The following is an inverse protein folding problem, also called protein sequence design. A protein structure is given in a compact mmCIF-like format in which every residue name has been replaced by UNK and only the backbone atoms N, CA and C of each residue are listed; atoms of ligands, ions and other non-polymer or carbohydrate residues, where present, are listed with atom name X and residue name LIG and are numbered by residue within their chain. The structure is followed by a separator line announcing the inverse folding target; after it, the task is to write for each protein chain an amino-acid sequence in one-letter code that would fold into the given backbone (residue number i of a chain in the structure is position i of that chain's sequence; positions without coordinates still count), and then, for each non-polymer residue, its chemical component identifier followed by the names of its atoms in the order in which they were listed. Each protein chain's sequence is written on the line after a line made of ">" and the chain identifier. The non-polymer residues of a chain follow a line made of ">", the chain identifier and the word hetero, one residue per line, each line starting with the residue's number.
data_IF_485381967527
#
_entry.id   IF_485381967527
#
_cell.length_a   1.000
_cell.length_b   1.000
_cell.length_c   1.000
_cell.angle_alpha   90.00
_cell.angle_beta   90.00
_cell.angle_gamma   90.00
#
_symmetry.space_group_name_H-M   'P 1'
#
loop_
_entity.id
_entity.type
_entity.pdbx_description
1 polymer ?
#
# COMPACT_ATOMS: atom_id res chain seq x y z
N UNK A 1 -0.67 -13.77 -14.69
CA UNK A 1 -0.23 -14.71 -13.85
C UNK A 1 -1.60 -15.59 -13.81
N UNK A 2 -1.60 -17.27 -14.21
CA UNK A 2 -2.63 -17.99 -13.59
C UNK A 2 -2.74 -18.40 -12.45
N UNK A 3 -4.05 -19.13 -11.66
CA UNK A 3 -4.50 -19.41 -11.07
C UNK A 3 -5.37 -20.80 -11.50
N UNK A 4 -5.21 -22.05 -10.88
CA UNK A 4 -6.09 -22.98 -10.90
C UNK A 4 -5.87 -24.40 -10.39
N UNK A 5 -6.96 -24.96 -9.98
CA UNK A 5 -6.83 -26.50 -9.19
C UNK A 5 -6.76 -27.19 -10.12
N UNK A 6 -5.67 -28.28 -9.92
CA UNK A 6 -5.26 -29.56 -10.81
C UNK A 6 -6.01 -30.94 -10.68
N UNK A 7 -5.90 -31.55 -10.90
CA UNK A 7 -6.27 -32.99 -11.18
C UNK A 7 -6.24 -33.50 -9.69
N UNK A 8 -5.04 -33.37 -8.96
CA UNK A 8 -4.80 -33.87 -7.68
C UNK A 8 -5.17 -32.63 -6.62
N UNK A 9 -6.28 -31.71 -6.75
CA UNK A 9 -7.04 -31.08 -5.87
C UNK A 9 -5.66 -29.93 -5.47
N UNK A 10 -4.81 -29.56 -6.35
CA UNK A 10 -3.42 -28.52 -5.88
C UNK A 10 -3.67 -27.51 -6.41
N UNK A 11 -3.61 -26.82 -5.47
CA UNK A 11 -3.27 -24.80 -5.67
C UNK A 11 -2.26 -24.59 -7.24
N UNK A 12 -2.67 -24.31 -8.07
CA UNK A 12 -1.26 -24.25 -8.79
C UNK A 12 -1.53 -22.58 -9.08
N UNK A 13 -0.41 -21.98 -8.93
CA UNK A 13 0.25 -20.61 -8.91
C UNK A 13 1.30 -20.43 -10.12
N UNK A 14 0.95 -19.72 -11.36
CA UNK A 14 2.12 -19.21 -12.28
C UNK A 14 2.10 -18.44 -12.92
N UNK A 15 3.19 -17.61 -13.41
CA UNK A 15 3.63 -16.45 -14.60
C UNK A 15 3.32 -17.25 -15.61
N UNK A 16 2.55 -16.30 -16.22
CA UNK A 16 2.15 -16.85 -18.09
C UNK A 16 2.99 -15.94 -18.09
N UNK A 17 2.86 -14.70 -18.52
CA UNK A 17 3.49 -13.61 -19.36
C UNK A 17 3.91 -12.64 -18.78
N UNK A 18 5.10 -12.05 -18.81
CA UNK A 18 5.41 -10.31 -18.61
C UNK A 18 5.80 -9.37 -19.96
N UNK A 19 4.81 -8.77 -20.15
CA UNK A 19 4.76 -8.16 -21.04
C UNK A 19 4.59 -6.54 -20.70
N UNK A 20 5.69 -6.15 -21.70
CA UNK A 20 5.35 -4.35 -21.94
C UNK A 20 4.16 -3.75 -22.74
N UNK A 21 3.11 -2.97 -21.98
CA UNK A 21 2.52 -2.26 -22.91
C UNK A 21 2.94 -0.95 -22.87
N UNK A 22 3.04 -0.50 -24.50
CA UNK A 22 3.77 0.99 -24.19
C UNK A 22 2.35 2.02 -23.87
N UNK A 23 2.56 3.19 -23.85
CA UNK A 23 1.76 4.16 -23.39
C UNK A 23 0.67 4.58 -25.44
N UNK A 24 -0.47 4.54 -24.73
CA UNK A 24 -1.33 5.54 -23.89
C UNK A 24 -1.80 4.49 -22.68
N UNK A 25 -1.28 2.89 -22.97
CA UNK A 25 -2.25 1.98 -21.83
C UNK A 25 -3.53 2.37 -21.87
N UNK A 26 -4.33 2.36 -22.54
CA UNK A 26 -5.96 2.40 -22.50
C UNK A 26 -6.93 1.27 -22.25
N UNK A 27 -7.76 0.65 -21.50
CA UNK A 27 -8.14 -0.47 -21.54
C UNK A 27 -8.47 -1.76 -22.50
N UNK A 28 -8.48 -0.82 -23.97
CA UNK A 28 -8.57 -1.76 -25.43
C UNK A 28 -7.65 -2.23 -25.25
N UNK A 29 -6.40 -1.79 -25.27
CA UNK A 29 -4.55 -2.35 -25.31
C UNK A 29 -4.58 -3.16 -24.31
N UNK A 30 -4.85 -2.99 -22.97
CA UNK A 30 -4.90 -3.75 -22.05
C UNK A 30 -5.34 -5.19 -22.26
N UNK A 31 -6.61 -4.95 -22.57
CA UNK A 31 -7.64 -6.58 -22.99
C UNK A 31 -6.94 -7.47 -24.51
N UNK A 32 -6.27 -6.33 -25.41
CA UNK A 32 -5.81 -6.72 -26.80
C UNK A 32 -4.82 -7.88 -26.55
N UNK A 33 -3.75 -7.15 -25.37
CA UNK A 33 -2.64 -8.03 -24.48
C UNK A 33 -2.94 -9.07 -23.82
N UNK A 34 -3.83 -9.17 -23.47
CA UNK A 34 -4.69 -9.96 -22.20
C UNK A 34 -4.58 -11.20 -23.52
N UNK A 35 -5.49 -10.80 -24.34
CA UNK A 35 -6.23 -11.96 -24.87
C UNK A 35 -5.27 -12.46 -25.85
N UNK A 36 -4.77 -11.63 -26.87
CA UNK A 36 -3.47 -12.05 -27.27
C UNK A 36 -2.32 -13.52 -26.45
N UNK A 37 -2.21 -13.20 -24.79
CA UNK A 37 -1.44 -14.00 -24.09
C UNK A 37 -2.44 -15.32 -24.01
N UNK A 38 -3.44 -15.39 -23.61
CA UNK A 38 -4.70 -16.34 -23.41
C UNK A 38 -4.63 -17.47 -24.58
N UNK A 39 -4.79 -16.55 -25.85
CA UNK A 39 -4.84 -17.74 -27.10
C UNK A 39 -3.55 -18.21 -27.80
N UNK A 40 -2.13 -17.33 -26.81
CA UNK A 40 -1.15 -17.84 -27.46
C UNK A 40 -1.16 -19.38 -26.18
N UNK A 41 -1.25 -18.81 -25.10
CA UNK A 41 -1.63 -20.38 -24.08
C UNK A 41 -2.48 -21.47 -24.25
N UNK A 42 -3.52 -21.08 -25.72
CA UNK A 42 -4.92 -22.02 -25.64
C UNK A 42 -5.39 -22.13 -24.45
N UNK A 43 -5.88 -21.25 -23.76
CA UNK A 43 -6.23 -21.06 -22.65
C UNK A 43 -7.31 -20.09 -22.81
N UNK A 44 -8.10 -19.47 -23.51
CA UNK A 44 -8.90 -18.38 -23.81
C UNK A 44 -10.28 -18.69 -23.40
N UNK A 45 -10.80 -20.22 -23.60
CA UNK A 45 -11.81 -20.53 -23.19
C UNK A 45 -12.14 -21.25 -21.62
N UNK A 46 -10.64 -20.95 -21.01
CA UNK A 46 -10.76 -21.96 -19.44
C UNK A 46 -10.45 -20.77 -18.28
N UNK A 47 -10.71 -19.04 -18.87
CA UNK A 47 -10.69 -18.39 -17.69
C UNK A 47 -11.91 -17.68 -17.45
N UNK A 48 -12.22 -17.76 -15.90
CA UNK A 48 -13.08 -17.75 -15.29
C UNK A 48 -13.45 -16.56 -14.20
N UNK A 49 -12.67 -15.98 -14.32
CA UNK A 49 -12.26 -14.82 -13.33
C UNK A 49 -10.86 -14.12 -13.86
N UNK A 50 -10.95 -12.95 -13.79
CA UNK A 50 -9.42 -11.48 -13.97
C UNK A 50 -9.60 -11.15 -12.40
N UNK A 51 -8.52 -11.06 -11.84
CA UNK A 51 -8.66 -10.11 -10.62
C UNK A 51 -7.12 -9.35 -11.08
N UNK A 52 -7.61 -7.56 -11.19
CA UNK A 52 -6.98 -6.69 -11.22
C UNK A 52 -7.51 -5.46 -10.20
N UNK A 53 -6.46 -4.55 -10.01
CA UNK A 53 -6.75 -3.53 -9.33
C UNK A 53 -7.86 -2.48 -9.43
N UNK A 54 -8.00 -1.58 -8.90
CA UNK A 54 -8.87 -0.82 -8.97
C UNK A 54 -8.92 0.55 -10.23
N UNK A 55 -7.54 0.75 -10.73
CA UNK A 55 -7.42 1.28 -11.54
C UNK A 55 -8.69 1.45 -12.86
N UNK A 56 -8.96 2.61 -13.12
CA UNK A 56 -9.84 2.51 -14.25
C UNK A 56 -10.17 2.23 -15.96
N UNK A 57 -8.54 2.25 -16.18
CA UNK A 57 -8.43 1.48 -17.30
C UNK A 57 -8.74 0.18 -17.52
N UNK A 58 -8.76 -0.62 -16.55
CA UNK A 58 -8.91 -2.07 -15.90
C UNK A 58 -10.20 -2.38 -16.36
N UNK A 59 -10.79 -1.49 -16.07
CA UNK A 59 -12.57 -1.28 -15.74
C UNK A 59 -13.02 -1.73 -17.68
N UNK A 60 -12.16 -0.60 -18.42
CA UNK A 60 -12.43 -0.88 -19.67
C UNK A 60 -11.33 -1.84 -20.38
N UNK A 61 -10.34 -2.80 -20.04
CA UNK A 61 -9.97 -3.69 -20.31
C UNK A 61 -11.15 -5.20 -19.79
N UNK A 62 -11.38 -4.74 -18.61
CA UNK A 62 -12.41 -6.40 -18.14
C UNK A 62 -13.53 -6.60 -19.57
N UNK A 63 -14.40 -5.07 -19.80
CA UNK A 63 -15.42 -5.12 -20.61
C UNK A 63 -15.15 -6.15 -21.54
N UNK A 64 -14.20 -5.48 -22.61
CA UNK A 64 -13.58 -5.83 -23.74
C UNK A 64 -13.50 -7.73 -23.57
N UNK A 65 -12.76 -7.89 -22.79
CA UNK A 65 -12.68 -9.36 -22.19
C UNK A 65 -13.77 -10.13 -22.37
N UNK A 66 -14.77 -9.57 -21.52
CA UNK A 66 -16.14 -10.34 -21.52
C UNK A 66 -15.96 -10.26 -22.89
N UNK A 67 -16.42 -9.81 -23.86
CA UNK A 67 -17.52 -9.62 -24.93
C UNK A 67 -16.17 -10.63 -25.50
N UNK A 68 -14.84 -10.52 -25.54
CA UNK A 68 -14.35 -11.95 -26.42
C UNK A 68 -13.99 -13.15 -25.69
N UNK A 69 -14.41 -13.17 -24.31
CA UNK A 69 -14.54 -14.87 -23.76
C UNK A 69 -16.39 -15.09 -24.14
N UNK A 70 -17.25 -14.17 -24.15
CA UNK A 70 -18.62 -14.23 -24.36
C UNK A 70 -18.60 -15.13 -25.85
N UNK A 71 -17.63 -14.64 -27.06
CA UNK A 71 -17.63 -14.87 -28.29
C UNK A 71 -16.96 -16.46 -28.27
N UNK A 72 -16.56 -16.87 -27.39
CA UNK A 72 -15.77 -18.07 -27.34
C UNK A 72 -16.93 -19.31 -26.48
N UNK A 73 -17.47 -18.83 -25.71
CA UNK A 73 -18.40 -19.19 -24.41
C UNK A 73 -19.04 -18.84 -23.68
N UNK A 74 -20.06 -19.36 -23.10
CA UNK A 74 -20.62 -18.95 -21.57
C UNK A 74 -20.18 -18.28 -20.53
N UNK A 75 -20.43 -17.06 -19.99
CA UNK A 75 -19.77 -16.58 -18.75
C UNK A 75 -20.72 -17.36 -17.44
N UNK A 76 -19.39 -17.67 -16.38
CA UNK A 76 -20.53 -18.27 -15.30
C UNK A 76 -21.09 -16.98 -14.36
N UNK A 77 -22.37 -17.43 -14.15
CA UNK A 77 -23.01 -16.35 -13.49
C UNK A 77 -23.65 -15.00 -14.49
N UNK A 78 -23.41 -15.57 -15.55
CA UNK A 78 -23.63 -14.44 -16.91
C UNK A 78 -22.28 -13.08 -16.81
N UNK A 79 -21.65 -13.71 -15.99
CA UNK A 79 -20.20 -12.61 -16.23
C UNK A 79 -20.10 -11.86 -14.80
N UNK A 80 -20.95 -11.59 -13.90
CA UNK A 80 -21.20 -11.16 -12.75
C UNK A 80 -19.93 -11.38 -11.87
N UNK A 81 -19.37 -12.58 -11.92
CA UNK A 81 -18.09 -13.06 -11.60
C UNK A 81 -16.76 -12.83 -11.79
N UNK A 82 -16.60 -12.33 -13.20
CA UNK A 82 -15.57 -11.96 -14.31
C UNK A 82 -14.78 -11.42 -13.41
N UNK A 83 -15.04 -10.17 -12.61
CA UNK A 83 -14.06 -9.28 -12.61
C UNK A 83 -14.02 -9.18 -10.89
N UNK A 84 -12.66 -9.31 -10.32
CA UNK A 84 -12.74 -9.44 -9.04
C UNK A 84 -11.85 -8.50 -8.93
N UNK A 85 -12.13 -7.11 -7.87
CA UNK A 85 -11.36 -6.38 -7.56
C UNK A 85 -10.09 -6.52 -6.50
N UNK A 86 -8.92 -6.03 -6.51
CA UNK A 86 -7.90 -6.51 -5.70
C UNK A 86 -8.42 -6.26 -4.30
N UNK A 87 -8.50 -6.57 -3.32
CA UNK A 87 -8.83 -6.76 -1.86
C UNK A 87 -7.37 -5.82 -1.24
N UNK A 88 -6.21 -6.30 -1.61
CA UNK A 88 -5.17 -4.95 -1.08
C UNK A 88 -5.49 -3.63 -1.32
N UNK A 89 -5.38 -4.19 -2.72
CA UNK A 89 -5.84 -2.26 -3.35
C UNK A 89 -7.12 -1.55 -2.68
N UNK A 90 -7.85 -2.38 -2.37
CA UNK A 90 -9.03 -2.09 -1.78
C UNK A 90 -8.94 -1.71 0.04
N UNK A 91 -8.40 -2.19 0.43
CA UNK A 91 -7.78 -2.04 1.78
C UNK A 91 -6.84 -0.78 1.90
N UNK A 92 -5.88 -0.70 0.64
CA UNK A 92 -4.94 0.44 0.68
C UNK A 92 -5.65 1.78 0.72
N UNK A 93 -6.95 2.11 -0.03
CA UNK A 93 -7.73 2.60 -0.54
C UNK A 93 -8.51 3.57 0.76
N UNK A 94 -8.95 2.30 2.09
CA UNK A 94 -9.42 2.42 3.13
C UNK A 94 -8.67 3.43 3.97
N UNK A 95 -7.35 2.58 4.13
CA UNK A 95 -6.14 2.91 4.83
C UNK A 95 -5.92 4.44 4.77
N UNK A 96 -5.75 4.61 3.03
CA UNK A 96 -5.29 6.42 2.56
C UNK A 96 -6.90 6.99 3.14
N UNK A 97 -7.78 6.81 2.81
CA UNK A 97 -8.90 7.97 3.02
C UNK A 97 -9.02 7.51 4.55
N UNK A 98 -8.53 6.94 5.27
CA UNK A 98 -8.59 7.30 7.28
C UNK A 98 -7.41 7.76 7.65
N UNK A 99 -6.13 7.81 6.68
CA UNK A 99 -5.29 8.70 6.84
C UNK A 99 -5.16 9.87 6.91
N UNK A 100 -6.27 10.35 5.59
CA UNK A 100 -6.27 11.52 5.20
C UNK A 100 -6.82 13.00 6.31
N UNK A 101 -7.99 11.66 6.89
CA UNK A 101 -8.63 12.52 8.38
C UNK A 101 -7.68 13.31 9.47
N UNK A 102 -6.54 13.01 9.74
CA UNK A 102 -5.41 12.99 10.75
C UNK A 102 -3.99 13.49 9.70
N UNK A 103 -4.56 13.82 8.33
CA UNK A 103 -3.28 14.32 7.84
C UNK A 103 -2.40 15.25 8.39
N UNK A 104 -2.87 16.42 9.31
CA UNK A 104 -2.16 17.17 9.94
C UNK A 104 -1.06 16.26 10.91
N UNK A 105 -1.69 15.73 12.03
CA UNK A 105 -0.52 14.85 12.46
C UNK A 105 0.18 13.97 11.89
N UNK A 106 0.05 13.57 11.01
CA UNK A 106 0.90 12.86 10.40
C UNK A 106 2.07 13.16 9.74
N UNK A 107 2.00 14.49 9.27
CA UNK A 107 3.05 15.26 8.66
C UNK A 107 3.75 15.91 9.87
N UNK A 108 3.21 16.61 10.84
CA UNK A 108 4.02 17.27 11.94
C UNK A 108 4.97 15.70 12.31
N UNK A 109 4.07 14.66 12.29
CA UNK A 109 5.47 13.35 12.93
C UNK A 109 5.87 13.60 11.80
N UNK A 110 5.84 12.93 10.59
CA UNK A 110 6.82 12.76 9.40
C UNK A 110 7.80 14.01 9.73
N UNK A 111 7.33 14.85 9.49
CA UNK A 111 8.38 16.25 9.86
C UNK A 111 9.33 16.39 10.74
N UNK A 112 9.01 15.97 11.91
CA UNK A 112 9.45 15.96 13.09
C UNK A 112 10.51 14.65 12.91
N UNK A 113 10.28 13.38 12.38
CA UNK A 113 10.74 12.38 12.08
C UNK A 113 12.06 12.56 11.15
N UNK A 114 11.99 13.33 10.36
CA UNK A 114 12.81 13.45 9.06
C UNK A 114 13.74 15.38 10.05
N UNK A 115 13.08 15.59 10.63
CA UNK A 115 13.90 16.74 11.04
C UNK A 115 14.96 16.21 11.89
N UNK A 116 14.97 15.31 12.60
CA UNK A 116 15.84 14.35 13.65
C UNK A 116 16.73 13.79 12.83
N UNK A 117 16.46 13.29 11.42
CA UNK A 117 17.13 12.26 10.64
C UNK A 117 17.85 13.21 9.81
N UNK A 118 17.65 14.57 9.57
CA UNK A 118 18.34 15.60 8.66
C UNK A 118 19.94 15.23 8.78
N UNK A 119 19.97 15.35 9.80
CA UNK A 119 22.24 15.30 10.24
C UNK A 119 22.25 14.59 11.18
N UNK A 120 23.61 13.71 11.29
CA UNK A 120 24.63 13.09 12.54
C UNK A 120 24.33 13.79 13.58
N UNK A 121 24.34 14.95 13.66
CA UNK A 121 24.28 16.11 14.96
C UNK A 121 23.09 15.54 16.28
N UNK A 122 22.03 16.06 14.97
CA UNK A 122 20.76 16.05 15.79
C UNK A 122 20.18 14.73 16.12
N UNK A 123 20.73 13.72 15.22
CA UNK A 123 20.22 12.17 15.63
C UNK A 123 21.12 11.60 16.48
N UNK A 124 22.36 12.17 16.41
CA UNK A 124 23.45 11.41 18.33
C UNK A 124 22.33 12.68 19.24
N UNK A 125 21.93 13.53 19.30
CA UNK A 125 21.51 14.54 19.79
C UNK A 125 20.04 13.79 20.60
N UNK A 126 19.33 13.14 19.71
CA UNK A 126 18.34 12.79 19.93
C UNK A 126 18.44 11.03 20.57
N UNK A 127 19.15 10.28 20.31
CA UNK A 127 19.32 9.15 21.01
C UNK A 127 20.66 9.33 21.89
N UNK A 128 21.18 10.34 22.36
CA UNK A 128 21.69 10.60 23.73
C UNK A 128 20.21 10.77 24.51
N UNK A 129 19.43 11.68 24.00
CA UNK A 129 18.43 11.97 25.12
C UNK A 129 17.73 10.52 25.85
N UNK A 130 17.53 9.68 24.36
CA UNK A 130 16.86 8.11 24.73
C UNK A 130 17.78 7.30 25.68
N UNK A 131 18.79 7.39 25.37
CA UNK A 131 19.83 6.71 26.82
C UNK A 131 19.60 7.42 27.85
N UNK A 132 19.37 9.01 28.07
CA UNK A 132 19.02 9.12 29.05
C UNK A 132 17.59 8.72 29.95
N UNK A 133 16.85 8.54 29.38
CA UNK A 133 15.71 7.75 29.43
C UNK A 133 15.51 6.49 29.88
N UNK A 134 16.71 5.60 29.65
CA UNK A 134 17.19 4.36 29.82
C UNK A 134 16.15 3.87 28.44
N UNK A 135 15.55 4.12 27.40
CA UNK A 135 14.69 3.75 25.95
C UNK A 135 15.51 2.39 25.35
N UNK A 136 14.79 1.18 25.50
CA UNK A 136 15.19 0.13 24.78
C UNK A 136 15.64 0.42 23.43
N UNK A 137 15.14 1.51 22.73
CA UNK A 137 14.38 1.81 21.04
C UNK A 137 16.03 2.18 20.39
N UNK A 138 15.88 1.41 19.37
CA UNK A 138 17.32 2.18 18.50
C UNK A 138 17.55 3.27 17.35
N UNK A 139 16.12 2.87 16.63
CA UNK A 139 15.87 3.50 15.08
C UNK A 139 14.21 4.47 15.37
N UNK A 140 14.73 5.62 14.55
CA UNK A 140 13.32 5.76 14.30
C UNK A 140 13.02 5.11 12.74
N UNK A 141 11.68 5.54 12.09
CA UNK A 141 11.56 4.80 10.55
C UNK A 141 11.81 5.91 9.70
N UNK A 142 11.73 6.23 8.53
CA UNK A 142 11.09 6.82 7.39
C UNK A 142 10.04 6.64 6.81
N UNK A 143 9.41 7.67 6.57
CA UNK A 143 7.55 7.79 5.93
C UNK A 143 7.71 7.74 4.45
N UNK A 144 6.87 6.68 3.05
CA UNK A 144 7.10 6.87 1.86
C UNK A 144 5.56 7.13 1.80
N UNK A 145 5.13 8.46 1.41
CA UNK A 145 4.42 9.44 1.39
C UNK A 145 3.22 8.14 0.42
N UNK A 146 3.58 7.21 -0.65
CA UNK A 146 2.82 6.69 -1.69
C UNK A 146 2.70 5.09 -1.11
N UNK A 147 2.92 4.81 0.25
CA UNK A 147 2.74 3.59 0.32
C UNK A 147 2.15 3.46 2.26
N UNK A 148 0.98 3.32 2.07
CA UNK A 148 -0.01 3.67 3.68
C UNK A 148 1.49 2.65 4.78
N UNK A 149 1.64 1.84 4.42
CA UNK A 149 2.34 0.43 5.40
C UNK A 149 3.27 1.23 5.86
N UNK A 150 4.29 1.99 5.08
CA UNK A 150 5.21 3.33 5.76
C UNK A 150 4.55 3.92 6.88
N UNK A 151 3.22 4.85 6.41
CA UNK A 151 3.11 5.51 7.46
C UNK A 151 2.80 5.28 8.61
N UNK A 152 2.57 3.72 8.57
CA UNK A 152 2.09 2.92 10.18
C UNK A 152 3.15 2.73 10.70
N UNK A 153 4.35 2.37 9.95
CA UNK A 153 5.61 1.70 10.42
C UNK A 153 6.81 2.99 11.17
N UNK A 154 6.29 4.01 10.36
CA UNK A 154 6.35 5.62 10.83
C UNK A 154 6.26 5.85 12.07
N UNK A 155 4.59 5.44 12.02
CA UNK A 155 3.74 6.71 13.26
C UNK A 155 4.34 5.19 14.40
N UNK A 156 4.07 4.20 14.09
CA UNK A 156 4.16 3.25 15.15
C UNK A 156 5.75 3.20 15.66
N UNK A 157 7.22 3.55 14.69
CA UNK A 157 8.07 3.55 15.25
C UNK A 157 8.42 4.96 16.05
N UNK A 158 7.63 5.99 16.23
CA UNK A 158 8.23 7.47 16.24
C UNK A 158 7.02 7.33 18.06
N UNK A 159 6.19 6.68 18.31
CA UNK A 159 5.17 6.37 19.42
C UNK A 159 6.10 6.17 20.45
N UNK A 160 6.86 5.16 19.92
CA UNK A 160 7.83 4.76 21.18
C UNK A 160 8.92 5.73 21.70
N UNK A 161 9.62 6.72 21.13
CA UNK A 161 10.01 7.96 21.39
C UNK A 161 8.99 8.93 21.88
N UNK A 162 8.11 9.04 21.86
CA UNK A 162 7.01 10.37 22.11
C UNK A 162 7.31 11.63 23.27
N UNK A 163 7.79 10.68 24.44
CA UNK A 163 8.88 11.32 25.38
C UNK A 163 9.70 12.19 25.72
N UNK A 164 10.57 11.63 24.31
CA UNK A 164 11.72 11.96 23.74
C UNK A 164 11.68 13.30 22.71
N UNK A 165 10.67 13.30 21.76
CA UNK A 165 10.40 14.59 21.23
C UNK A 165 10.48 16.35 22.12
N UNK A 166 9.86 16.24 22.96
CA UNK A 166 9.90 17.30 24.23
C UNK A 166 10.91 17.50 24.63
N UNK A 167 11.74 16.80 24.56
CA UNK A 167 13.08 16.79 25.60
C UNK A 167 14.52 17.61 24.67
N UNK A 168 13.88 16.81 23.31
CA UNK A 168 14.80 17.37 22.11
C UNK A 168 14.44 18.55 21.53
N UNK A 169 12.97 19.06 21.81
CA UNK A 169 12.95 20.48 21.80
C UNK A 169 13.51 21.24 22.21
N UNK A 170 13.33 21.38 23.83
CA UNK A 170 14.44 21.85 24.83
C UNK A 170 15.61 22.21 24.46
N UNK A 171 16.37 21.55 24.10
CA UNK A 171 17.97 21.37 23.59
C UNK A 171 18.29 21.69 21.90
N UNK A 172 17.34 21.73 20.79
CA UNK A 172 17.42 22.00 19.74
C UNK A 172 16.99 23.17 18.93
N UNK A 173 17.45 24.24 19.38
CA UNK A 173 16.68 26.12 19.44
C UNK A 173 15.85 26.15 18.03
N UNK A 174 15.96 25.20 17.36
CA UNK A 174 15.14 25.71 16.12
C UNK A 174 14.12 24.38 15.53
N UNK A 175 13.96 23.53 16.47
CA UNK A 175 12.84 22.74 15.92
C UNK A 175 11.77 23.25 16.83
N UNK A 176 10.80 24.15 15.78
CA UNK A 176 9.60 24.35 16.26
C UNK A 176 8.45 23.30 15.94
N UNK A 177 8.35 22.04 15.28
CA UNK A 177 7.17 21.45 14.91
C UNK A 177 7.23 20.06 15.59
N UNK A 178 7.82 20.35 17.10
CA UNK A 178 7.38 19.01 17.49
C UNK A 178 5.38 18.61 18.11
N UNK A 179 5.43 17.17 18.19
CA UNK A 179 3.93 16.45 18.04
C UNK A 179 3.42 17.19 19.17
N UNK A 180 2.55 17.55 19.62
CA UNK A 180 1.43 17.77 21.06
C UNK A 180 1.28 16.13 21.72
N UNK A 181 1.05 16.37 23.12
CA UNK A 181 0.24 15.15 23.90
C UNK A 181 -1.13 15.06 22.69
N UNK A 182 -1.62 15.77 22.00
CA UNK A 182 -2.78 15.23 21.91
C UNK A 182 -2.65 14.79 20.11
N UNK A 183 -1.42 14.92 19.87
CA UNK A 183 -1.14 14.58 18.33
C UNK A 183 -0.80 13.14 18.84
N UNK A 184 -0.08 12.73 19.80
CA UNK A 184 0.42 11.47 19.82
C UNK A 184 -0.74 10.64 20.27
N UNK A 185 -1.81 10.74 21.18
CA UNK A 185 -3.02 10.63 21.65
C UNK A 185 -4.05 9.47 20.14
N UNK A 186 -4.17 10.39 19.09
CA UNK A 186 -4.46 10.52 18.11
C UNK A 186 -4.06 9.58 17.64
N UNK A 187 -2.43 9.43 17.09
CA UNK A 187 -1.77 8.88 15.98
C UNK A 187 -1.80 7.42 16.69
N UNK A 188 -1.96 6.98 18.32
CA UNK A 188 -1.77 5.66 19.23
C UNK A 188 -3.45 5.33 18.89
N UNK A 189 -4.16 6.07 18.38
CA UNK A 189 -5.46 5.29 18.11
C UNK A 189 -5.25 4.89 16.44
N UNK A 190 -4.91 5.55 16.00
CA UNK A 190 -4.61 5.32 14.63
C UNK A 190 -3.95 4.16 14.01
N UNK A 191 -2.76 4.40 14.89
CA UNK A 191 -2.19 2.63 14.43
C UNK A 191 -2.56 1.79 15.44
N UNK A 192 -3.45 1.52 16.26
CA UNK A 192 -4.39 0.72 16.71
C UNK A 192 -5.05 -0.22 15.90
N UNK A 193 -5.86 0.45 15.07
CA UNK A 193 -6.29 0.04 13.73
C UNK A 193 -5.95 -0.45 12.64
N UNK A 194 -4.73 0.22 11.93
CA UNK A 194 -3.24 -0.05 11.19
C UNK A 194 -3.01 -1.14 11.62
N UNK A 195 -2.63 -1.48 12.98
CA UNK A 195 -2.06 -3.19 12.76
C UNK A 195 -2.20 -4.00 12.69
N UNK A 196 -3.89 -3.72 12.61
CA UNK A 196 -5.15 -5.31 12.34
C UNK A 196 -4.85 -5.71 10.68
N UNK A 197 -4.18 -4.73 9.64
CA UNK A 197 -3.68 -4.91 8.10
C UNK A 197 -3.11 -5.25 8.11
#
# INVERSE_FOLDING_TARGET
>A
MGHWIDESWQLQKRVLNFVHIPPPRRGLEIANVIWRCLEDWGIESKIHIISVDNASANNAAIDNLKIYVKNKRRLLCDGRLFHVRCCAHILNLIAQDGLSEIKNIVDVIRDSVEYVQRSDAKLKLFFKIVKQLNLPYKKLVDDCRTRWNSTYEMLAAAIKFKDVFPKFADREPHYDICPSAEDWTKAEKVCSVLELF
#
